data_IF_973838698069
#
_entry.id   IF_973838698069
#
_cell.length_a   1.000
_cell.length_b   1.000
_cell.length_c   1.000
_cell.angle_alpha   90.00
_cell.angle_beta   90.00
_cell.angle_gamma   90.00
#
_symmetry.space_group_name_H-M   'P 1'
#
loop_
_entity.id
_entity.type
_entity.pdbx_description
1 polymer ?
#
# COMPACT_ATOMS: atom_id res chain seq x y z
N UNK A 1 -29.08 49.77 19.96
CA UNK A 1 -28.99 48.71 19.36
C UNK A 1 -28.30 48.01 18.39
N UNK A 2 -27.86 46.85 18.90
CA UNK A 2 -26.59 45.94 18.43
C UNK A 2 -27.17 44.33 18.62
N UNK A 3 -27.48 44.11 17.45
CA UNK A 3 -27.77 42.65 17.24
C UNK A 3 -28.18 42.46 15.89
N UNK A 4 -27.78 41.80 14.87
CA UNK A 4 -28.20 40.97 13.46
C UNK A 4 -27.18 40.86 12.73
N UNK A 5 -26.25 41.22 12.98
CA UNK A 5 -24.84 40.36 12.07
C UNK A 5 -24.15 39.08 11.99
N UNK A 6 -24.53 38.32 12.95
CA UNK A 6 -23.48 36.94 13.27
C UNK A 6 -24.22 35.62 12.74
N UNK A 7 -25.51 36.18 12.53
CA UNK A 7 -26.09 34.80 12.04
C UNK A 7 -26.21 34.37 10.55
N UNK A 8 -25.32 35.07 9.69
CA UNK A 8 -25.78 35.25 8.42
C UNK A 8 -24.41 34.45 7.68
N UNK A 9 -23.22 34.55 8.53
CA UNK A 9 -21.85 34.30 8.01
C UNK A 9 -21.94 32.60 8.11
N UNK A 10 -22.59 32.18 9.09
CA UNK A 10 -22.35 30.79 9.22
C UNK A 10 -23.06 29.97 8.20
N UNK A 11 -24.38 30.85 7.78
CA UNK A 11 -25.01 29.67 6.84
C UNK A 11 -24.40 29.94 4.80
N UNK A 12 -23.60 30.47 4.86
CA UNK A 12 -22.90 31.00 3.63
C UNK A 12 -21.16 29.49 3.29
N UNK A 13 -21.00 29.75 4.91
CA UNK A 13 -19.73 28.76 4.81
C UNK A 13 -20.36 27.43 4.95
N UNK A 14 -21.28 26.89 5.30
CA UNK A 14 -21.88 25.67 4.69
C UNK A 14 -22.26 25.21 3.63
N UNK A 15 -22.95 26.42 2.52
CA UNK A 15 -23.34 26.09 1.05
C UNK A 15 -21.96 26.37 0.64
N UNK A 16 -20.80 26.75 0.83
CA UNK A 16 -20.00 27.10 -0.25
C UNK A 16 -19.05 25.26 0.03
N UNK A 17 -19.08 24.31 1.46
CA UNK A 17 -18.51 23.55 1.63
C UNK A 17 -18.87 22.06 1.08
N UNK A 18 -20.09 22.45 0.61
CA UNK A 18 -21.01 20.84 -0.16
C UNK A 18 -20.88 20.97 -1.56
N UNK A 19 -20.11 21.81 -1.78
CA UNK A 19 -20.49 22.55 -3.60
C UNK A 19 -18.91 22.41 -3.65
N UNK A 20 -17.39 22.28 -3.17
CA UNK A 20 -16.51 21.58 -2.88
C UNK A 20 -15.94 20.22 -2.97
N UNK A 21 -16.95 19.84 -2.19
CA UNK A 21 -16.94 18.41 -1.77
C UNK A 21 -17.60 17.25 -2.74
N UNK A 22 -18.54 17.84 -3.46
CA UNK A 22 -19.61 17.51 -4.90
C UNK A 22 -18.27 17.29 -6.19
N UNK A 23 -17.62 18.33 -6.38
CA UNK A 23 -16.48 18.93 -7.55
C UNK A 23 -15.33 18.48 -7.37
N UNK A 24 -15.24 17.79 -7.03
CA UNK A 24 -13.95 16.70 -6.32
C UNK A 24 -14.46 15.12 -6.16
N UNK A 25 -15.43 14.68 -5.99
CA UNK A 25 -15.75 13.44 -6.44
C UNK A 25 -16.34 13.31 -7.89
N UNK A 26 -16.55 14.15 -8.63
CA UNK A 26 -16.44 14.10 -9.94
C UNK A 26 -15.49 14.05 -10.75
N UNK A 27 -14.10 14.59 -10.37
CA UNK A 27 -13.28 14.94 -11.25
C UNK A 27 -11.99 13.84 -10.87
N UNK A 28 -12.24 12.90 -9.64
CA UNK A 28 -11.79 11.80 -9.28
C UNK A 28 -12.20 10.55 -9.78
N UNK A 29 -13.86 10.29 -10.50
CA UNK A 29 -14.48 9.74 -10.88
C UNK A 29 -13.58 9.47 -12.73
N UNK A 30 -13.47 10.83 -13.20
CA UNK A 30 -12.96 10.71 -15.07
C UNK A 30 -11.50 10.24 -14.83
N UNK A 31 -10.80 10.98 -14.09
CA UNK A 31 -8.97 10.18 -13.77
C UNK A 31 -9.23 8.74 -13.34
N UNK A 32 -9.87 7.90 -12.92
CA UNK A 32 -10.00 6.35 -12.89
C UNK A 32 -10.00 5.47 -14.31
N UNK A 33 -10.23 5.90 -15.22
CA UNK A 33 -10.65 5.88 -15.99
C UNK A 33 -9.66 5.68 -16.94
N UNK A 34 -8.51 6.23 -16.77
CA UNK A 34 -7.24 6.67 -18.29
C UNK A 34 -5.96 6.22 -17.07
N UNK A 35 -5.81 5.45 -16.39
CA UNK A 35 -4.59 4.99 -15.78
C UNK A 35 -4.73 3.26 -16.21
N UNK A 36 -5.58 2.87 -17.37
CA UNK A 36 -5.25 1.21 -17.95
C UNK A 36 -4.32 1.75 -19.10
N UNK A 37 -3.21 1.94 -18.62
CA UNK A 37 -1.75 1.65 -19.31
C UNK A 37 -0.90 1.41 -18.62
N UNK A 38 0.58 0.92 -19.28
CA UNK A 38 2.07 0.80 -18.43
C UNK A 38 1.77 -0.27 -17.64
N UNK A 39 1.50 -1.18 -17.03
CA UNK A 39 2.28 -2.30 -16.39
C UNK A 39 0.92 -3.45 -17.39
N UNK A 40 2.26 -4.53 -17.95
CA UNK A 40 1.94 -5.21 -19.20
C UNK A 40 1.40 -5.99 -18.58
N UNK A 41 0.74 -6.48 -19.87
CA UNK A 41 -0.40 -7.74 -19.89
C UNK A 41 0.23 -9.15 -19.41
N UNK A 42 -0.27 -9.59 -18.32
CA UNK A 42 -0.79 -10.93 -18.11
C UNK A 42 -1.49 -10.70 -17.32
N UNK A 43 -2.58 -11.26 -17.72
CA UNK A 43 -4.16 -11.09 -17.15
C UNK A 43 -4.66 -12.62 -16.25
N UNK A 44 -3.74 -12.94 -15.57
CA UNK A 44 -3.61 -14.06 -14.89
C UNK A 44 -4.22 -13.24 -13.50
N UNK A 45 -5.16 -13.88 -12.59
CA UNK A 45 -5.25 -13.31 -11.43
C UNK A 45 -4.38 -13.74 -10.27
N UNK A 46 -3.53 -12.99 -9.93
CA UNK A 46 -2.53 -13.78 -9.22
C UNK A 46 -2.97 -13.71 -7.88
N UNK A 47 -3.54 -14.55 -7.39
CA UNK A 47 -4.47 -14.77 -5.83
C UNK A 47 -2.85 -14.53 -5.17
N UNK A 48 -2.99 -13.97 -3.72
CA UNK A 48 -1.96 -13.63 -2.84
C UNK A 48 -3.00 -13.60 -1.56
N UNK A 49 -1.79 -14.44 -0.38
CA UNK A 49 -2.53 -14.48 1.08
C UNK A 49 -1.26 -13.82 1.85
N UNK A 50 -2.32 -13.47 2.41
CA UNK A 50 -1.72 -12.41 3.93
C UNK A 50 -1.40 -13.47 5.11
N UNK A 51 -0.28 -13.10 5.23
CA UNK A 51 0.67 -13.94 6.24
C UNK A 51 1.11 -13.51 8.10
N UNK A 52 1.45 -12.02 7.39
CA UNK A 52 1.94 -10.90 8.53
C UNK A 52 2.53 -11.44 9.69
N UNK A 53 3.74 -12.43 9.20
CA UNK A 53 4.52 -13.44 10.35
C UNK A 53 6.10 -12.86 10.17
N UNK A 54 6.65 -12.97 11.29
CA UNK A 54 7.90 -12.31 11.41
C UNK A 54 9.02 -13.24 10.67
N UNK A 55 9.67 -13.11 10.09
CA UNK A 55 11.14 -14.03 9.41
C UNK A 55 12.74 -13.72 9.60
N UNK A 56 12.64 -14.58 9.39
CA UNK A 56 14.54 -14.39 9.76
C UNK A 56 15.47 -14.08 8.40
N UNK A 57 15.98 -13.25 8.09
CA UNK A 57 16.77 -12.60 7.18
C UNK A 57 18.19 -12.89 6.86
N UNK A 58 19.27 -13.22 6.07
CA UNK A 58 20.59 -12.80 6.03
C UNK A 58 20.67 -11.36 4.53
N UNK A 59 21.31 -10.75 5.40
CA UNK A 59 21.47 -9.45 4.30
C UNK A 59 23.02 -9.69 3.76
N UNK A 60 23.79 -9.20 2.88
CA UNK A 60 24.87 -8.96 2.39
C UNK A 60 24.92 -7.44 1.92
N UNK A 61 25.47 -6.49 3.44
CA UNK A 61 25.61 -5.35 3.46
C UNK A 61 23.69 -4.89 3.83
N UNK A 62 23.17 -4.00 2.77
CA UNK A 62 21.58 -3.69 3.00
C UNK A 62 20.61 -4.31 2.25
N UNK A 63 21.42 -5.20 1.62
CA UNK A 63 20.76 -6.00 0.40
C UNK A 63 20.57 -7.66 1.03
N UNK A 64 18.77 -7.53 0.63
CA UNK A 64 18.19 -8.90 0.98
C UNK A 64 18.94 -9.84 -0.02
N UNK A 65 19.93 -11.13 0.80
CA UNK A 65 20.19 -12.20 -0.41
C UNK A 65 19.05 -13.34 0.36
N UNK A 66 18.87 -13.67 1.11
CA UNK A 66 17.82 -14.60 1.56
C UNK A 66 17.18 -14.62 3.10
N UNK A 67 16.03 -14.94 2.84
CA UNK A 67 14.75 -15.00 4.45
C UNK A 67 14.06 -16.72 4.40
N UNK A 68 14.23 -16.41 5.69
CA UNK A 68 13.32 -17.85 6.04
C UNK A 68 12.08 -18.07 5.71
N UNK A 69 11.58 -19.26 5.14
CA UNK A 69 9.76 -19.23 5.41
C UNK A 69 9.71 -20.87 5.34
N UNK A 70 8.56 -21.28 5.80
CA UNK A 70 8.24 -22.63 6.44
C UNK A 70 8.80 -23.49 6.72
N UNK A 71 10.31 -23.20 7.44
CA UNK A 71 11.46 -23.77 7.95
C UNK A 71 12.57 -23.97 6.64
N UNK A 72 12.29 -23.20 5.44
CA UNK A 72 13.37 -23.07 4.69
C UNK A 72 13.83 -21.58 4.28
N UNK A 73 15.41 -21.87 3.72
CA UNK A 73 15.92 -20.42 3.68
C UNK A 73 15.57 -20.82 1.76
N UNK A 74 15.05 -19.01 1.43
CA UNK A 74 14.86 -18.99 0.30
C UNK A 74 15.81 -17.73 -0.10
N UNK A 75 16.42 -18.17 -1.45
CA UNK A 75 17.29 -17.20 -1.84
C UNK A 75 16.84 -15.98 -2.96
N UNK A 76 16.92 -14.99 -2.82
CA UNK A 76 16.29 -13.56 -3.48
C UNK A 76 17.18 -13.82 -4.80
N UNK A 77 16.27 -13.45 -5.69
CA UNK A 77 16.43 -12.94 -6.90
C UNK A 77 16.51 -11.71 -7.51
N UNK A 78 15.06 -10.79 -6.85
CA UNK A 78 15.20 -9.55 -6.92
C UNK A 78 14.73 -9.03 -5.81
N UNK A 79 14.64 -7.92 -5.02
CA UNK A 79 14.29 -7.33 -4.08
C UNK A 79 13.80 -5.57 -4.34
N UNK A 80 12.88 -5.61 -4.59
CA UNK A 80 11.82 -4.31 -5.18
C UNK A 80 11.16 -3.26 -4.13
N UNK A 81 11.29 -2.20 -3.90
CA UNK A 81 10.73 -1.07 -2.79
C UNK A 81 8.87 -1.05 -3.66
N UNK A 82 8.15 -1.46 -3.04
CA UNK A 82 6.83 -1.54 -4.00
C UNK A 82 5.77 -0.56 -2.81
N UNK A 83 5.07 0.03 -3.39
CA UNK A 83 4.02 0.95 -3.16
C UNK A 83 2.67 0.39 -3.28
N UNK A 84 2.29 -0.02 -1.81
CA UNK A 84 1.10 -1.00 -1.65
C UNK A 84 0.11 -0.13 -0.61
N UNK A 85 -1.16 0.22 -1.43
CA UNK A 85 -2.10 0.63 -0.75
C UNK A 85 -2.75 0.02 0.32
N UNK A 86 -2.82 0.57 1.12
CA UNK A 86 -3.07 -0.08 2.59
C UNK A 86 -4.45 0.45 2.94
N UNK A 87 -5.46 -0.52 4.01
CA UNK A 87 -6.18 0.11 5.00
C UNK A 87 -5.32 0.67 5.95
N UNK A 88 -6.24 2.32 6.39
CA UNK A 88 -5.98 3.21 7.48
C UNK A 88 -5.06 2.13 8.94
N UNK A 89 -6.27 1.61 9.32
CA UNK A 89 -6.25 0.71 10.18
C UNK A 89 -5.34 -0.75 9.84
N UNK A 90 -4.15 -1.00 9.00
CA UNK A 90 -3.16 -1.81 9.16
C UNK A 90 -2.31 -1.52 9.71
N UNK A 91 -1.36 -2.10 10.74
CA UNK A 91 -0.42 -2.07 11.75
C UNK A 91 0.96 -2.01 10.49
N UNK A 92 0.95 -1.95 9.08
CA UNK A 92 1.96 -2.09 8.83
C UNK A 92 1.43 -0.88 7.08
N UNK A 93 0.42 -0.38 7.35
CA UNK A 93 0.04 1.26 6.52
C UNK A 93 1.06 2.07 6.23
N UNK A 94 1.99 2.60 7.05
CA UNK A 94 3.11 3.54 7.18
C UNK A 94 4.11 2.99 7.01
N UNK A 95 4.57 1.33 6.76
CA UNK A 95 6.12 0.48 6.01
C UNK A 95 5.97 0.97 5.05
N UNK A 96 7.30 0.69 4.81
CA UNK A 96 8.35 0.44 3.54
C UNK A 96 8.02 -1.00 3.14
N UNK A 97 7.31 -1.57 1.93
CA UNK A 97 6.96 -2.73 1.67
C UNK A 97 8.15 -3.39 -0.01
N UNK A 98 8.59 -4.11 0.24
CA UNK A 98 9.86 -4.60 -0.42
C UNK A 98 8.89 -6.18 -0.98
N UNK A 99 8.86 -6.21 -2.55
CA UNK A 99 8.39 -7.35 -2.97
C UNK A 99 9.95 -7.80 -3.81
N UNK A 100 9.51 -9.17 -3.20
CA UNK A 100 10.52 -10.13 -3.24
C UNK A 100 10.80 -11.21 -4.28
N UNK A 101 11.23 -11.51 -5.18
CA UNK A 101 11.13 -12.85 -5.96
C UNK A 101 12.21 -13.56 -5.63
N UNK A 102 11.68 -14.98 -5.07
CA UNK A 102 12.95 -15.62 -5.01
C UNK A 102 13.38 -16.28 -5.74
N UNK A 103 14.24 -16.95 -6.03
CA UNK A 103 15.12 -17.74 -7.53
C UNK A 103 14.37 -19.10 -7.49
N UNK A 104 13.92 -19.57 -6.73
CA UNK A 104 12.70 -21.03 -6.82
C UNK A 104 11.30 -20.41 -7.59
N UNK A 105 11.16 -18.91 -7.98
CA UNK A 105 9.65 -18.36 -8.43
C UNK A 105 8.85 -18.08 -8.27
N UNK A 106 9.02 -18.46 -6.25
CA UNK A 106 7.53 -17.60 -5.55
C UNK A 106 7.89 -16.01 -5.71
N UNK A 107 6.92 -15.63 -5.37
CA UNK A 107 6.82 -14.09 -4.84
C UNK A 107 6.29 -13.47 -3.31
N UNK A 108 7.23 -12.48 -2.64
CA UNK A 108 6.53 -12.42 -1.48
C UNK A 108 6.37 -11.05 -1.18
N UNK A 109 5.72 -10.07 -0.51
CA UNK A 109 5.98 -9.19 0.30
C UNK A 109 6.51 -9.27 1.78
N UNK A 110 7.24 -8.72 1.61
CA UNK A 110 8.38 -8.34 3.42
C UNK A 110 7.90 -7.05 3.77
N UNK A 111 7.79 -7.08 5.03
CA UNK A 111 7.63 -5.49 5.61
C UNK A 111 9.53 -5.16 6.63
N UNK A 112 9.42 -3.99 6.59
CA UNK A 112 10.65 -3.87 7.92
C UNK A 112 10.12 -3.21 8.37
N UNK A 113 10.10 -3.60 10.05
CA UNK A 113 9.36 -3.22 10.90
C UNK A 113 10.40 -2.79 12.22
N UNK A 114 10.31 -2.45 13.39
CA UNK A 114 11.16 -2.06 14.48
C UNK A 114 11.86 -3.34 15.17
N UNK A 115 11.20 -3.89 15.08
CA UNK A 115 11.01 -5.83 15.69
C UNK A 115 12.17 -6.67 15.00
N UNK A 116 12.21 -6.64 13.08
CA UNK A 116 12.90 -7.44 12.28
C UNK A 116 11.92 -7.16 11.16
N UNK A 117 11.69 -8.44 10.26
CA UNK A 117 11.64 -8.02 8.93
C UNK A 117 9.83 -9.51 9.45
N UNK A 118 8.86 -8.86 8.57
CA UNK A 118 8.12 -9.97 8.12
C UNK A 118 7.43 -10.09 7.05
N UNK A 119 6.93 -11.37 6.92
CA UNK A 119 6.05 -11.97 5.71
C UNK A 119 4.98 -11.08 5.95
N UNK A 120 4.44 -10.62 4.96
CA UNK A 120 3.56 -9.55 5.26
C UNK A 120 2.29 -10.87 3.90
N UNK A 121 2.67 -10.72 3.39
CA UNK A 121 1.91 -11.58 1.76
C UNK A 121 2.86 -12.45 1.29
N UNK A 122 2.31 -13.41 0.29
CA UNK A 122 2.65 -14.16 -0.67
C UNK A 122 1.88 -14.27 -1.75
N UNK A 123 2.25 -14.19 -2.68
CA UNK A 123 1.60 -14.63 -4.21
C UNK A 123 1.68 -15.64 -4.49
N UNK A 124 0.91 -16.50 -5.08
CA UNK A 124 0.78 -17.70 -6.23
C UNK A 124 1.32 -17.12 -7.69
#
# INVERSE_FOLDING_TARGET
>A
MYQNHETTSRKYAKKYAKKICQKICQDIILISTNTRSIIGDTGGVFMSKLYKQPVEVRLDGEDLVLFQWRGRWLQVASCERVFVKRDYYDHYSNLPTFRVKARSGGLYDLVKDKAGWVLERVWD
#
